data_IF_890554056461
#
_entry.id   IF_890554056461
#
_cell.length_a   1.000
_cell.length_b   1.000
_cell.length_c   1.000
_cell.angle_alpha   90.00
_cell.angle_beta   90.00
_cell.angle_gamma   90.00
#
_symmetry.space_group_name_H-M   'P 1'
#
loop_
_entity.id
_entity.type
_entity.pdbx_description
1 polymer ?
#
# COMPACT_ATOMS: atom_id res chain seq x y z
N UNK A 1 9.09 -5.84 -18.00
CA UNK A 1 9.09 -5.19 -16.96
C UNK A 1 8.73 -5.95 -15.81
N UNK A 2 7.27 -6.79 -15.49
CA UNK A 2 7.64 -7.64 -14.90
C UNK A 2 8.38 -9.07 -14.40
N UNK A 3 9.02 -9.26 -15.66
CA UNK A 3 10.45 -9.95 -15.17
C UNK A 3 11.70 -9.48 -14.88
N UNK A 4 11.68 -8.05 -14.51
CA UNK A 4 12.79 -7.09 -13.91
C UNK A 4 12.64 -6.81 -12.60
N UNK A 5 10.79 -6.50 -12.33
CA UNK A 5 10.82 -6.12 -10.96
C UNK A 5 10.60 -7.30 -10.20
N UNK A 6 9.62 -8.09 -10.15
CA UNK A 6 9.29 -9.34 -9.16
C UNK A 6 10.34 -10.05 -8.59
N UNK A 7 11.18 -10.76 -9.32
CA UNK A 7 12.18 -11.13 -8.68
C UNK A 7 12.67 -10.11 -7.62
N UNK A 8 12.75 -8.97 -7.38
CA UNK A 8 13.53 -8.10 -6.48
C UNK A 8 12.67 -8.21 -5.52
N UNK A 9 11.40 -8.64 -5.29
CA UNK A 9 10.44 -8.54 -4.44
C UNK A 9 10.50 -9.46 -3.40
N UNK A 10 9.92 -9.68 -2.12
CA UNK A 10 10.20 -10.68 -0.92
C UNK A 10 9.21 -11.68 -1.59
N UNK A 11 8.11 -11.43 -2.66
CA UNK A 11 7.42 -12.47 -2.96
C UNK A 11 6.93 -12.61 -4.42
N UNK A 12 8.30 -12.94 -4.93
CA UNK A 12 8.09 -12.77 -6.97
C UNK A 12 6.60 -13.06 -7.40
N UNK A 13 6.60 -14.26 -7.02
CA UNK A 13 4.67 -14.86 -7.01
C UNK A 13 3.46 -14.11 -7.05
N UNK A 14 3.36 -13.61 -5.92
CA UNK A 14 2.86 -12.59 -5.67
C UNK A 14 2.96 -11.32 -6.66
N UNK A 15 3.99 -11.21 -6.50
CA UNK A 15 3.84 -9.23 -7.45
C UNK A 15 3.90 -9.97 -8.69
N UNK A 16 4.49 -10.98 -9.73
CA UNK A 16 3.67 -11.56 -10.89
C UNK A 16 2.69 -11.99 -10.77
N UNK A 17 1.82 -12.00 -9.75
CA UNK A 17 0.32 -12.07 -10.13
C UNK A 17 -0.14 -10.78 -9.95
N UNK A 18 -0.14 -9.68 -8.94
CA UNK A 18 -1.03 -8.74 -8.86
C UNK A 18 -0.53 -7.62 -10.28
N UNK A 19 0.87 -7.73 -10.57
CA UNK A 19 1.23 -6.85 -11.86
C UNK A 19 0.53 -7.14 -12.92
N UNK A 20 0.53 -8.70 -13.24
CA UNK A 20 -0.55 -9.33 -14.64
C UNK A 20 -2.15 -9.22 -14.43
N UNK A 21 -3.04 -8.80 -13.44
CA UNK A 21 -3.91 -7.74 -13.03
C UNK A 21 -4.05 -6.37 -13.01
N UNK A 22 -2.84 -5.92 -13.48
CA UNK A 22 -2.96 -4.42 -13.60
C UNK A 22 -3.64 -4.01 -14.67
N UNK A 23 -3.64 -4.36 -16.11
CA UNK A 23 -4.26 -4.19 -17.41
C UNK A 23 -3.19 -3.00 -17.83
N UNK A 24 -1.75 -3.02 -17.67
CA UNK A 24 -1.24 -2.11 -18.40
C UNK A 24 0.35 -2.57 -18.21
N UNK A 25 1.81 -2.46 -19.04
CA UNK A 25 2.68 -2.82 -18.64
C UNK A 25 3.69 -1.84 -18.41
N UNK A 26 3.24 -0.55 -18.71
CA UNK A 26 3.93 1.18 -18.22
C UNK A 26 4.21 0.95 -16.85
N UNK A 27 5.22 1.44 -16.36
CA UNK A 27 5.83 1.89 -15.10
C UNK A 27 5.26 2.85 -14.67
N UNK A 28 4.56 3.70 -15.03
CA UNK A 28 3.97 5.03 -14.33
C UNK A 28 2.72 4.26 -13.48
N UNK A 29 2.07 3.59 -14.95
CA UNK A 29 0.80 2.54 -15.02
C UNK A 29 0.86 1.75 -13.91
N UNK A 30 1.91 1.00 -13.85
CA UNK A 30 1.84 -0.04 -12.62
C UNK A 30 2.25 0.54 -11.46
N UNK A 31 2.91 1.46 -10.89
CA UNK A 31 3.37 2.16 -9.97
C UNK A 31 1.88 2.52 -9.23
N UNK A 32 1.38 3.57 -10.24
CA UNK A 32 -0.33 3.56 -9.62
C UNK A 32 -1.31 2.67 -9.34
N UNK A 33 -1.36 1.77 -10.17
CA UNK A 33 -2.25 1.08 -10.01
C UNK A 33 -1.57 -0.44 -8.20
N UNK A 34 -0.32 -0.53 -8.09
CA UNK A 34 0.00 -0.75 -6.51
C UNK A 34 -0.15 -0.24 -5.23
N UNK A 35 0.15 1.30 -5.87
CA UNK A 35 -0.17 2.23 -4.61
C UNK A 35 -1.60 2.54 -4.30
N UNK A 36 -2.59 1.95 -5.62
CA UNK A 36 -3.82 1.62 -5.36
C UNK A 36 -4.13 0.75 -4.38
N UNK A 37 -3.86 -0.39 -4.67
CA UNK A 37 -3.97 -1.61 -4.06
C UNK A 37 -3.56 -2.30 -2.73
N UNK A 38 -2.09 -1.53 -2.72
CA UNK A 38 -1.87 -1.13 -0.90
C UNK A 38 -2.87 -0.29 0.03
N UNK A 39 -2.92 0.94 -0.54
CA UNK A 39 -3.86 2.17 -0.26
C UNK A 39 -5.09 0.70 0.09
N UNK A 40 -5.85 0.17 -0.96
CA UNK A 40 -6.97 -0.17 -0.71
C UNK A 40 -7.06 -0.94 0.64
N UNK A 41 -5.85 -2.04 0.64
CA UNK A 41 -5.50 -3.42 1.53
C UNK A 41 -5.08 -2.68 2.80
N UNK A 42 -4.19 -1.59 3.10
CA UNK A 42 -4.45 -0.94 4.17
C UNK A 42 -5.36 -0.54 5.31
N UNK A 43 -6.44 0.42 4.38
CA UNK A 43 -7.78 0.89 4.77
C UNK A 43 -8.08 -0.53 4.93
N UNK A 44 -8.59 -1.29 4.78
CA UNK A 44 -9.04 -2.52 4.81
C UNK A 44 -8.80 -3.29 6.45
N UNK A 45 -7.51 -2.79 6.09
CA UNK A 45 -7.06 -3.45 7.65
C UNK A 45 -6.79 -2.83 8.50
N UNK A 46 -6.82 -1.33 8.56
CA UNK A 46 -7.23 -0.34 9.29
C UNK A 46 -8.02 -0.43 10.30
N UNK A 47 -9.21 -0.69 9.44
CA UNK A 47 -10.94 -1.00 9.50
C UNK A 47 -10.70 -2.29 10.30
N UNK A 48 -10.10 -3.40 9.99
CA UNK A 48 -10.54 -4.67 10.97
C UNK A 48 -9.65 -4.66 11.76
N UNK A 49 -8.04 -3.96 12.17
CA UNK A 49 -7.76 -4.04 13.26
C UNK A 49 -8.47 -2.95 14.28
N UNK A 50 -8.85 -2.06 14.16
CA UNK A 50 -10.29 -0.86 14.99
C UNK A 50 -11.28 -1.86 15.40
N UNK A 51 -12.20 -2.75 14.69
CA UNK A 51 -13.19 -3.70 14.41
C UNK A 51 -12.43 -4.32 15.65
N UNK A 52 -11.33 -5.07 15.95
CA UNK A 52 -11.04 -6.50 16.67
C UNK A 52 -10.74 -5.47 17.78
N UNK A 53 -10.21 -4.45 18.07
CA UNK A 53 -9.44 -3.39 18.65
C UNK A 53 -10.66 -3.15 20.02
N UNK A 54 -12.03 -2.71 19.34
CA UNK A 54 -13.01 -2.41 20.08
C UNK A 54 -14.15 -3.85 20.50
N UNK A 55 -13.92 -5.05 19.95
CA UNK A 55 -14.87 -6.20 19.90
C UNK A 55 -14.25 -6.85 21.34
N UNK A 56 -12.40 -7.11 21.53
CA UNK A 56 -11.66 -7.83 22.82
C UNK A 56 -12.61 -7.16 24.13
N UNK A 57 -12.48 -8.60 24.97
CA UNK A 57 -12.51 -7.81 26.04
C UNK A 57 -11.05 -7.90 26.80
N UNK A 58 -10.10 -8.86 25.89
CA UNK A 58 -8.86 -9.31 26.38
C UNK A 58 -8.07 -7.75 26.32
N UNK A 59 -7.80 -7.55 27.44
CA UNK A 59 -6.20 -5.84 27.49
C UNK A 59 -5.72 -5.85 26.73
N UNK A 60 -4.55 -7.32 26.50
CA UNK A 60 -3.24 -7.10 25.79
C UNK A 60 -3.54 -7.56 24.66
N UNK A 61 -5.09 -8.04 23.90
CA UNK A 61 -5.01 -8.14 22.25
C UNK A 61 -5.92 -6.76 21.78
N UNK A 62 -6.77 -6.47 22.94
CA UNK A 62 -6.87 -4.86 22.41
C UNK A 62 -5.87 -3.89 22.46
N UNK A 63 -4.69 -3.78 23.33
CA UNK A 63 -3.56 -3.33 23.08
C UNK A 63 -2.70 -3.25 21.74
N UNK A 64 -2.61 -4.74 21.68
CA UNK A 64 -2.17 -5.25 19.70
C UNK A 64 -2.44 -4.74 18.80
N UNK A 65 -4.21 -5.00 18.99
CA UNK A 65 -4.99 -4.43 17.67
C UNK A 65 -5.10 -2.93 17.92
N UNK A 66 -5.10 -1.54 18.80
CA UNK A 66 -4.48 -0.75 18.42
C UNK A 66 -3.44 -0.20 18.41
N UNK A 67 -2.40 -1.29 18.44
CA UNK A 67 -0.70 -0.22 17.98
C UNK A 67 -0.85 -1.02 16.34
N UNK A 68 -1.91 -1.95 15.78
CA UNK A 68 -2.11 -2.32 14.28
C UNK A 68 -2.74 -1.05 13.72
N UNK A 69 -3.87 -0.72 14.17
CA UNK A 69 -4.28 0.53 13.58
C UNK A 69 -3.99 1.34 13.72
N UNK A 70 -2.90 2.05 14.65
CA UNK A 70 -1.90 3.09 14.26
C UNK A 70 -1.05 2.94 13.09
N UNK A 71 -0.28 1.75 13.17
CA UNK A 71 0.99 1.52 12.35
C UNK A 71 0.29 1.77 10.77
N UNK A 72 -1.42 1.58 10.76
CA UNK A 72 -2.22 1.10 9.33
C UNK A 72 -2.51 2.58 8.98
N UNK A 73 -2.90 3.30 9.93
CA UNK A 73 -3.17 4.76 9.82
C UNK A 73 -1.67 5.83 8.93
N UNK A 74 -0.97 5.58 9.63
CA UNK A 74 0.18 5.72 9.32
C UNK A 74 0.56 5.14 7.72
N UNK A 75 0.54 3.99 7.79
CA UNK A 75 0.97 4.00 6.41
C UNK A 75 -0.34 4.26 4.89
N UNK A 76 -1.38 4.32 5.35
CA UNK A 76 -2.62 4.85 4.64
C UNK A 76 -1.95 6.40 4.59
N UNK A 77 -1.71 7.48 5.31
CA UNK A 77 -1.04 8.67 5.23
C UNK A 77 -0.02 8.46 4.23
N UNK A 78 1.01 7.87 4.48
CA UNK A 78 2.02 7.73 3.39
C UNK A 78 1.84 7.32 2.35
N UNK A 79 1.18 6.39 1.62
CA UNK A 79 0.85 6.40 0.12
C UNK A 79 -0.30 7.46 0.19
N UNK A 80 -0.96 8.41 0.90
CA UNK A 80 -2.06 9.37 0.19
C UNK A 80 -0.88 10.60 0.09
N UNK A 81 0.34 10.79 0.50
CA UNK A 81 1.45 11.28 0.32
C UNK A 81 2.22 10.78 -0.60
N UNK A 82 2.21 9.81 -1.05
CA UNK A 82 3.10 9.54 -2.37
C UNK A 82 2.58 9.25 -3.41
N UNK A 83 1.24 9.42 -3.50
CA UNK A 83 0.29 9.47 -4.52
C UNK A 83 0.62 10.95 -4.92
N UNK A 84 0.15 11.99 -4.10
CA UNK A 84 0.25 13.48 -4.18
C UNK A 84 1.71 14.31 -4.53
N UNK A 85 2.65 13.20 -4.09
CA UNK A 85 4.10 14.10 -4.43
C UNK A 85 4.80 13.00 -5.88
N UNK A 86 4.16 12.09 -6.35
CA UNK A 86 4.17 11.63 -7.32
C UNK A 86 3.98 12.44 -8.77
N UNK A 87 3.11 12.71 -9.04
CA UNK A 87 3.11 14.09 -9.99
C UNK A 87 3.68 15.44 -9.81
N UNK A 88 4.48 16.06 -8.97
CA UNK A 88 5.04 16.62 -8.76
C UNK A 88 6.91 16.29 -8.88
N UNK A 89 7.26 15.21 -8.25
CA UNK A 89 8.57 14.95 -9.37
C UNK A 89 8.52 14.38 -10.87
N UNK A 90 7.55 14.31 -11.50
CA UNK A 90 7.50 14.21 -13.02
C UNK A 90 7.61 16.22 -13.52
N UNK A 91 6.92 16.98 -12.84
CA UNK A 91 7.23 18.46 -13.19
C UNK A 91 8.01 19.10 -12.82
N UNK A 92 8.90 19.16 -11.75
CA UNK A 92 9.83 19.14 -11.69
C UNK A 92 11.26 19.02 -12.64
N UNK A 93 10.90 17.68 -13.36
CA UNK A 93 11.78 16.76 -14.63
C UNK A 93 11.17 17.92 -15.68
N UNK A 94 10.47 18.34 -15.58
CA UNK A 94 10.11 19.01 -16.87
C UNK A 94 10.30 20.49 -16.69
N UNK A 95 10.81 21.47 -15.64
CA UNK A 95 11.24 22.91 -16.11
C UNK A 95 12.79 22.88 -16.13
N UNK A 96 13.27 21.80 -15.57
CA UNK A 96 14.83 21.75 -15.51
C UNK A 96 15.38 20.92 -16.74
#
# INVERSE_FOLDING_TARGET
VISTICPKTSNPPFCSSVLKSAGTTNIKGLAVYTLNLAHTNAKKSLTLANSLAKSTINPQLKQRYSSCAESYDEVVGDIENAKRTWPLETLILSIL
#
